data_IF_460166953510
#
_entry.id   IF_460166953510
#
_cell.length_a   1.000
_cell.length_b   1.000
_cell.length_c   1.000
_cell.angle_alpha   90.00
_cell.angle_beta   90.00
_cell.angle_gamma   90.00
#
_symmetry.space_group_name_H-M   'P 1'
#
loop_
_entity.id
_entity.type
_entity.pdbx_description
1 polymer ?
#
# COMPACT_ATOMS: atom_id res chain seq x y z
N UNK A 1 34.76 -9.39 18.34
CA UNK A 1 34.89 -8.34 17.33
C UNK A 1 34.99 -9.03 16.05
N UNK A 2 33.14 -8.75 15.42
CA UNK A 2 32.58 -9.26 14.21
C UNK A 2 32.36 -7.54 13.65
N UNK A 3 32.64 -7.79 12.45
CA UNK A 3 32.62 -6.99 11.44
C UNK A 3 31.44 -7.01 10.49
N UNK A 4 30.55 -6.51 10.71
CA UNK A 4 28.95 -6.19 10.16
C UNK A 4 29.25 -5.76 8.50
N UNK A 5 29.30 -6.00 7.82
CA UNK A 5 28.93 -5.98 5.99
C UNK A 5 27.69 -5.61 5.73
N UNK A 6 27.93 -3.64 5.68
CA UNK A 6 26.73 -2.91 5.11
C UNK A 6 26.89 -3.21 3.55
N UNK A 7 25.78 -3.68 3.05
CA UNK A 7 25.41 -3.87 1.75
C UNK A 7 24.76 -2.91 0.71
N UNK A 8 24.68 -1.37 1.00
CA UNK A 8 23.97 -0.68 -0.01
C UNK A 8 24.05 -0.99 -1.67
N UNK A 9 22.87 -0.60 -1.74
CA UNK A 9 22.51 -0.59 -3.22
C UNK A 9 21.14 0.88 -3.12
N UNK A 10 21.54 1.78 -3.04
CA UNK A 10 20.60 2.91 -3.27
C UNK A 10 20.23 3.37 -4.54
N UNK A 11 18.89 3.27 -4.94
CA UNK A 11 18.08 3.88 -6.36
C UNK A 11 17.02 4.29 -5.99
N UNK A 12 17.36 5.79 -5.83
CA UNK A 12 16.89 6.67 -6.00
C UNK A 12 15.29 6.79 -4.88
N UNK A 13 15.27 7.23 -3.73
CA UNK A 13 14.64 7.62 -2.48
C UNK A 13 13.56 9.60 -3.42
N UNK A 14 12.70 9.82 -3.88
CA UNK A 14 12.20 10.96 -3.74
C UNK A 14 11.96 11.74 -2.37
N UNK A 15 11.98 12.89 -2.75
CA UNK A 15 11.78 14.23 -1.74
C UNK A 15 11.13 13.92 -0.71
N UNK A 16 11.61 14.20 0.75
CA UNK A 16 11.30 14.22 1.84
C UNK A 16 10.10 15.19 1.98
N UNK A 17 8.11 14.86 2.18
CA UNK A 17 7.68 15.34 2.39
C UNK A 17 7.16 15.64 4.34
N UNK A 18 7.97 14.66 4.64
CA UNK A 18 8.05 14.61 6.41
C UNK A 18 6.99 13.20 6.43
N UNK A 19 7.30 12.60 5.81
CA UNK A 19 6.45 10.82 5.42
C UNK A 19 7.26 9.98 6.09
N UNK A 20 6.98 9.75 7.25
CA UNK A 20 7.45 7.72 7.58
C UNK A 20 6.70 6.99 7.29
N UNK A 21 6.93 5.90 6.48
CA UNK A 21 6.27 5.03 5.77
C UNK A 21 6.63 3.41 6.67
N UNK A 22 5.90 2.84 7.19
CA UNK A 22 5.78 1.93 7.58
C UNK A 22 7.06 0.48 7.07
N UNK A 23 8.02 -0.08 7.79
CA UNK A 23 8.65 -0.97 7.12
C UNK A 23 7.79 -2.30 6.55
N UNK A 24 8.47 -2.78 5.67
CA UNK A 24 7.88 -3.60 4.43
C UNK A 24 8.68 -4.57 4.71
N UNK A 25 8.98 -5.55 5.32
CA UNK A 25 9.40 -7.06 5.56
C UNK A 25 9.89 -7.61 4.30
N UNK A 26 11.18 -8.06 3.76
CA UNK A 26 11.21 -8.75 2.42
C UNK A 26 11.88 -9.93 2.56
N UNK A 27 11.08 -10.19 2.31
CA UNK A 27 11.73 -12.52 2.16
C UNK A 27 12.98 -12.54 1.06
N UNK A 28 13.77 -13.47 1.12
CA UNK A 28 14.67 -13.89 0.12
C UNK A 28 13.75 -14.86 -0.81
N UNK A 29 12.66 -15.12 -1.62
CA UNK A 29 12.18 -15.67 -1.66
C UNK A 29 11.81 -15.56 -3.60
N UNK A 30 12.29 -16.72 -4.37
CA UNK A 30 12.95 -15.94 -5.67
C UNK A 30 12.01 -17.25 -6.56
N UNK A 31 11.51 -16.93 -7.38
CA UNK A 31 10.85 -18.03 -8.51
C UNK A 31 11.81 -18.43 -9.67
N UNK A 32 11.46 -19.49 -10.57
CA UNK A 32 12.66 -19.53 -11.80
C UNK A 32 11.62 -19.77 -13.16
N UNK A 33 11.29 -19.17 -13.87
CA UNK A 33 10.36 -19.07 -14.95
C UNK A 33 11.25 -18.96 -16.38
N UNK A 34 11.32 -20.27 -16.82
CA UNK A 34 11.80 -20.57 -18.50
C UNK A 34 13.67 -20.74 -18.47
N UNK A 35 14.13 -20.93 -16.54
CA UNK A 35 15.86 -20.50 -16.78
C UNK A 35 15.64 -18.83 -16.10
N UNK A 36 14.97 -18.54 -15.80
CA UNK A 36 14.87 -16.93 -15.53
C UNK A 36 14.66 -16.80 -14.09
N UNK A 37 15.30 -16.15 -13.04
CA UNK A 37 15.57 -16.22 -11.51
C UNK A 37 14.38 -15.18 -11.67
N UNK A 38 13.22 -14.98 -10.76
CA UNK A 38 12.53 -13.78 -10.55
C UNK A 38 12.32 -13.79 -9.11
N UNK A 39 12.91 -12.61 -8.15
CA UNK A 39 12.82 -12.63 -6.98
C UNK A 39 11.36 -12.21 -6.60
N UNK A 40 11.06 -12.61 -5.25
CA UNK A 40 9.40 -12.04 -5.01
C UNK A 40 9.18 -11.77 -3.47
N UNK A 41 9.73 -10.95 -3.07
CA UNK A 41 10.62 -10.13 -1.77
C UNK A 41 8.91 -10.16 -1.08
N UNK A 42 8.19 -9.71 -1.51
CA UNK A 42 6.79 -9.40 -1.57
C UNK A 42 5.39 -10.23 -1.23
N UNK A 43 5.64 -11.73 -1.83
CA UNK A 43 4.71 -12.48 -1.92
C UNK A 43 4.02 -13.01 -0.73
N UNK A 44 4.66 -12.57 0.58
CA UNK A 44 3.67 -12.36 1.96
C UNK A 44 2.73 -11.68 1.85
N UNK A 45 2.36 -10.55 1.35
CA UNK A 45 1.33 -9.69 1.41
C UNK A 45 0.07 -10.55 0.29
N UNK A 46 0.46 -11.51 -0.48
CA UNK A 46 -0.62 -12.45 -0.91
C UNK A 46 -1.56 -13.17 -0.02
N UNK A 47 -1.23 -13.28 1.06
CA UNK A 47 -1.79 -13.56 2.37
C UNK A 47 -2.57 -12.68 3.13
N UNK A 48 -3.82 -12.33 2.44
CA UNK A 48 -4.65 -11.32 2.68
C UNK A 48 -5.11 -11.14 4.32
N UNK A 49 -5.53 -12.79 4.55
CA UNK A 49 -6.03 -12.84 6.25
C UNK A 49 -5.01 -13.01 7.09
N UNK A 50 -3.72 -12.57 6.52
CA UNK A 50 -2.48 -13.12 7.50
C UNK A 50 -3.03 -12.13 8.48
N UNK A 51 -2.17 -11.74 10.13
CA UNK A 51 -2.15 -10.60 10.81
C UNK A 51 -0.98 -10.17 10.69
N UNK A 52 -0.07 -10.41 9.88
CA UNK A 52 1.32 -9.26 9.38
C UNK A 52 1.10 -8.93 8.32
N UNK A 53 0.21 -9.17 7.24
CA UNK A 53 -0.71 -8.14 5.74
C UNK A 53 -1.91 -7.40 6.46
N UNK A 54 -2.48 -7.52 7.52
CA UNK A 54 -3.73 -6.57 8.55
C UNK A 54 -2.78 -5.81 8.91
N UNK A 55 -1.89 -5.93 9.56
CA UNK A 55 -1.23 -4.89 10.42
C UNK A 55 -0.29 -3.96 9.66
N UNK A 56 0.18 -4.53 8.36
CA UNK A 56 1.14 -3.60 7.14
C UNK A 56 -0.21 -2.60 6.46
N UNK A 57 -1.13 -3.44 6.08
CA UNK A 57 -2.59 -2.61 5.60
C UNK A 57 -3.14 -1.07 6.37
N UNK A 58 -3.24 -1.39 7.73
CA UNK A 58 -3.35 -0.80 8.93
C UNK A 58 -2.26 -0.04 9.10
N UNK A 59 -1.21 0.44 8.89
CA UNK A 59 -0.15 1.19 8.97
C UNK A 59 0.30 1.83 7.99
N UNK A 60 -0.48 1.53 6.73
CA UNK A 60 -0.04 2.49 5.32
C UNK A 60 -1.55 3.06 4.90
N UNK A 61 -2.76 2.61 5.64
CA UNK A 61 -3.94 3.03 5.42
C UNK A 61 -3.97 4.38 6.81
N UNK A 62 -3.20 4.37 7.66
CA UNK A 62 -2.73 5.32 8.57
C UNK A 62 -2.38 6.34 7.65
N UNK A 63 -1.10 6.29 7.33
CA UNK A 63 -0.39 7.69 6.34
C UNK A 63 -1.66 8.42 5.41
N UNK A 64 -1.79 7.22 4.61
CA UNK A 64 -2.87 7.28 3.54
C UNK A 64 -4.02 8.59 3.82
N UNK A 65 -4.88 8.05 4.99
CA UNK A 65 -6.09 8.97 5.45
C UNK A 65 -5.50 10.05 6.33
N UNK A 66 -4.51 10.15 7.10
CA UNK A 66 -3.49 11.38 7.89
C UNK A 66 -3.11 12.64 6.50
N UNK A 67 -3.23 11.87 4.95
CA UNK A 67 -2.55 12.70 4.16
C UNK A 67 -3.93 13.46 3.12
N UNK A 68 -4.91 12.41 3.37
CA UNK A 68 -6.15 13.07 2.57
C UNK A 68 -7.06 13.47 3.43
N UNK A 69 -7.29 13.57 4.98
CA UNK A 69 -7.67 14.41 5.72
C UNK A 69 -6.82 15.61 5.55
N UNK A 70 -6.26 16.29 5.25
CA UNK A 70 -5.61 17.76 4.89
C UNK A 70 -5.75 17.83 3.78
N UNK A 71 -6.42 17.59 3.14
CA UNK A 71 -7.30 17.92 1.94
C UNK A 71 -8.51 18.54 1.71
N UNK A 72 -8.42 20.45 1.93
CA UNK A 72 -9.61 21.14 2.70
C UNK A 72 -10.88 20.52 1.78
N UNK A 73 -10.69 20.12 0.82
CA UNK A 73 -11.76 20.03 -0.58
C UNK A 73 -12.32 18.42 -0.43
N UNK A 74 -12.11 17.94 -0.02
CA UNK A 74 -12.22 16.53 0.89
C UNK A 74 -13.81 16.15 0.78
N UNK A 75 -14.12 16.73 2.00
CA UNK A 75 -15.74 16.82 2.66
C UNK A 75 -16.64 17.30 1.76
N UNK A 76 -16.36 18.45 1.08
CA UNK A 76 -17.47 18.94 -0.10
C UNK A 76 -17.73 18.28 -1.15
N UNK A 77 -16.50 17.85 -1.69
CA UNK A 77 -16.84 16.82 -2.85
C UNK A 77 -17.30 15.29 -2.56
N UNK A 78 -17.11 14.86 -1.24
CA UNK A 78 -17.59 13.14 -0.64
C UNK A 78 -19.68 13.72 -0.83
N UNK A 79 -20.06 15.29 -0.14
CA UNK A 79 -21.06 15.60 0.00
C UNK A 79 -21.94 15.80 -1.48
N UNK A 80 -21.36 16.21 -2.11
CA UNK A 80 -21.45 16.75 -3.59
C UNK A 80 -21.89 15.39 -4.19
N UNK A 81 -20.90 14.58 -4.10
CA UNK A 81 -21.18 13.15 -4.58
C UNK A 81 -22.30 12.48 -4.04
N UNK A 82 -22.31 12.11 -2.69
CA UNK A 82 -23.61 11.66 -1.76
C UNK A 82 -25.19 12.42 -2.67
N UNK A 83 -25.07 13.47 -2.57
CA UNK A 83 -26.01 14.15 -3.11
C UNK A 83 -26.72 13.99 -4.55
N UNK A 84 -26.09 13.62 -5.85
CA UNK A 84 -25.69 13.38 -6.86
C UNK A 84 -26.25 11.72 -7.16
N UNK A 85 -25.44 10.95 -6.10
CA UNK A 85 -25.72 9.31 -6.22
C UNK A 85 -27.21 9.19 -5.66
N UNK A 86 -27.83 9.45 -4.88
CA UNK A 86 -28.96 9.43 -3.95
C UNK A 86 -30.24 9.57 -4.41
N UNK A 87 -30.89 8.97 -5.91
CA UNK A 87 -31.98 8.49 -6.42
C UNK A 87 -32.21 7.32 -6.95
N UNK A 88 -33.21 7.23 -7.08
CA UNK A 88 -34.13 5.69 -7.63
C UNK A 88 -33.18 5.41 -8.87
N UNK A 89 -32.98 4.04 -8.82
CA UNK A 89 -32.50 3.32 -10.38
C UNK A 89 -33.39 2.27 -10.04
N UNK A 90 -33.93 1.80 -11.49
CA UNK A 90 -34.94 0.58 -11.29
C UNK A 90 -33.66 -0.51 -12.86
N UNK A 91 -33.73 -1.81 -12.19
CA UNK A 91 -32.31 -2.63 -12.68
C UNK A 91 -33.71 -3.15 -13.72
N UNK A 92 -32.92 -4.00 -14.75
CA UNK A 92 -33.48 -4.75 -15.53
C UNK A 92 -34.66 -6.14 -14.76
N UNK A 93 -35.65 -6.52 -15.39
CA UNK A 93 -36.22 -7.56 -14.24
C UNK A 93 -35.94 -8.94 -14.94
N UNK A 94 -35.81 -10.01 -13.95
CA UNK A 94 -35.30 -10.80 -14.20
C UNK A 94 -36.29 -12.21 -14.00
#
# INVERSE_FOLDING_TARGET
MALVFAGTVGGGAPRDNGITYPEAPRLDLTDEHHGVKVPDPYRWLEQTDSEQTRKWIEAQNKIAYAYLEKIPKRQAIKDRLTDLWNFERYGIPH
#
